data_IF_449344109723
#
_entry.id   IF_449344109723
#
_cell.length_a   1.000
_cell.length_b   1.000
_cell.length_c   1.000
_cell.angle_alpha   90.00
_cell.angle_beta   90.00
_cell.angle_gamma   90.00
#
_symmetry.space_group_name_H-M   'P 1'
#
loop_
_entity.id
_entity.type
_entity.pdbx_description
1 polymer ?
#
# COMPACT_ATOMS: atom_id res chain seq x y z
N UNK A 1 6.03 -82.42 -18.09
CA UNK A 1 5.85 -81.29 -18.17
C UNK A 1 5.07 -80.85 -17.50
N UNK A 2 5.23 -80.11 -16.52
CA UNK A 2 4.19 -79.12 -15.60
C UNK A 2 4.39 -78.12 -16.21
N UNK A 3 3.17 -78.19 -16.32
CA UNK A 3 2.46 -76.10 -17.21
C UNK A 3 2.01 -75.90 -15.77
N UNK A 4 3.28 -74.46 -15.51
CA UNK A 4 2.84 -73.54 -14.61
C UNK A 4 1.84 -72.79 -15.50
N UNK A 5 0.30 -72.83 -14.73
CA UNK A 5 -0.76 -72.08 -14.95
C UNK A 5 -0.15 -71.11 -14.12
N UNK A 6 -0.12 -69.41 -14.61
CA UNK A 6 -0.13 -68.37 -13.98
C UNK A 6 -1.50 -68.44 -13.08
N UNK A 7 -1.65 -68.59 -11.90
CA UNK A 7 -2.87 -68.20 -10.62
C UNK A 7 -3.74 -66.54 -11.60
N UNK A 8 -4.83 -66.82 -12.27
CA UNK A 8 -5.60 -65.51 -12.22
C UNK A 8 -5.69 -64.57 -11.34
N UNK A 9 -4.94 -63.84 -10.88
CA UNK A 9 -5.48 -62.78 -9.78
C UNK A 9 -7.03 -62.70 -9.84
N UNK A 10 -7.84 -62.65 -9.21
CA UNK A 10 -9.23 -62.30 -9.43
C UNK A 10 -9.85 -61.32 -8.46
N UNK A 11 -11.12 -60.13 -9.09
CA UNK A 11 -10.97 -59.30 -8.00
C UNK A 11 -12.84 -59.32 -8.14
N UNK A 12 -13.29 -59.32 -6.80
CA UNK A 12 -14.57 -59.63 -6.33
C UNK A 12 -15.57 -58.06 -6.85
N UNK A 13 -17.09 -58.84 -7.21
CA UNK A 13 -17.74 -57.44 -7.88
C UNK A 13 -17.79 -56.09 -6.54
N UNK A 14 -17.31 -56.66 -5.15
CA UNK A 14 -17.77 -55.69 -4.55
C UNK A 14 -16.16 -54.67 -3.93
N UNK A 15 -15.39 -55.09 -5.17
CA UNK A 15 -13.98 -55.11 -4.53
C UNK A 15 -14.04 -53.78 -6.01
N UNK A 16 -14.59 -53.91 -7.07
CA UNK A 16 -14.72 -53.81 -8.35
C UNK A 16 -15.34 -52.11 -8.26
N UNK A 17 -16.83 -52.29 -7.16
CA UNK A 17 -17.71 -51.19 -6.48
C UNK A 17 -16.78 -49.90 -5.71
N UNK A 18 -15.97 -50.30 -4.97
CA UNK A 18 -15.11 -49.86 -4.34
C UNK A 18 -14.63 -48.88 -5.16
N UNK A 19 -13.97 -49.60 -5.79
CA UNK A 19 -12.56 -48.52 -6.64
C UNK A 19 -13.66 -47.57 -7.68
N UNK A 20 -14.97 -48.11 -8.26
CA UNK A 20 -15.21 -47.28 -9.08
C UNK A 20 -15.70 -45.78 -7.78
N UNK A 21 -16.13 -46.21 -7.12
CA UNK A 21 -16.39 -45.07 -5.84
C UNK A 21 -14.94 -44.30 -5.86
N UNK A 22 -13.83 -44.63 -5.52
CA UNK A 22 -12.65 -44.10 -5.35
C UNK A 22 -12.48 -43.31 -6.78
N UNK A 23 -12.49 -43.83 -8.06
CA UNK A 23 -12.67 -43.19 -9.07
C UNK A 23 -13.07 -41.52 -9.42
N UNK A 24 -14.53 -42.18 -8.89
CA UNK A 24 -15.34 -41.05 -9.31
C UNK A 24 -15.18 -39.97 -7.96
N UNK A 25 -14.78 -40.27 -6.78
CA UNK A 25 -14.31 -39.66 -5.74
C UNK A 25 -12.63 -38.92 -5.90
N UNK A 26 -11.92 -38.90 -7.18
CA UNK A 26 -10.87 -38.14 -7.53
C UNK A 26 -11.16 -37.61 -8.98
N UNK A 27 -12.73 -37.45 -9.17
CA UNK A 27 -13.02 -36.08 -10.20
C UNK A 27 -13.27 -36.46 -11.65
N UNK A 28 -12.92 -38.29 -11.44
CA UNK A 28 -13.31 -39.13 -13.02
C UNK A 28 -14.22 -39.98 -12.70
N UNK A 29 -15.41 -39.77 -13.83
CA UNK A 29 -16.59 -40.22 -13.95
C UNK A 29 -16.13 -41.90 -14.55
N UNK A 30 -16.95 -42.84 -13.66
CA UNK A 30 -16.90 -44.35 -13.82
C UNK A 30 -17.91 -45.00 -13.97
N UNK A 31 -17.92 -45.55 -14.87
CA UNK A 31 -19.20 -46.09 -14.68
C UNK A 31 -19.16 -47.84 -15.15
N UNK A 32 -20.23 -48.55 -14.51
CA UNK A 32 -19.80 -50.12 -14.50
C UNK A 32 -19.13 -50.74 -15.32
N UNK A 33 -17.86 -51.47 -15.22
CA UNK A 33 -17.23 -52.19 -16.35
C UNK A 33 -16.46 -51.10 -17.19
N UNK A 34 -15.88 -49.59 -16.62
CA UNK A 34 -14.73 -48.96 -16.67
C UNK A 34 -13.72 -48.99 -16.25
N UNK A 35 -13.78 -49.46 -15.00
CA UNK A 35 -12.87 -49.24 -13.55
C UNK A 35 -11.38 -49.70 -14.50
N UNK A 36 -11.09 -50.53 -15.19
CA UNK A 36 -9.68 -50.31 -15.76
C UNK A 36 -9.08 -49.79 -16.67
N UNK A 37 -9.96 -49.21 -17.44
CA UNK A 37 -10.18 -47.65 -17.95
C UNK A 37 -9.87 -46.37 -17.71
N UNK A 38 -10.74 -46.49 -16.92
CA UNK A 38 -10.84 -44.86 -16.30
C UNK A 38 -9.87 -44.78 -14.68
N UNK A 39 -9.31 -45.99 -14.47
CA UNK A 39 -8.23 -45.68 -13.43
C UNK A 39 -7.24 -45.32 -13.48
N UNK A 40 -6.45 -45.37 -14.65
CA UNK A 40 -5.12 -44.55 -14.72
C UNK A 40 -5.26 -43.02 -14.95
N UNK A 41 -6.51 -42.91 -15.51
CA UNK A 41 -7.14 -41.50 -15.98
C UNK A 41 -7.44 -40.66 -14.03
N UNK A 42 -7.87 -41.68 -13.74
CA UNK A 42 -8.25 -40.80 -11.96
C UNK A 42 -6.78 -40.90 -11.45
N UNK A 43 -5.87 -41.90 -11.43
CA UNK A 43 -4.30 -41.53 -11.03
C UNK A 43 -3.49 -40.81 -11.43
N UNK A 44 -3.60 -40.12 -12.62
CA UNK A 44 -2.87 -38.92 -12.98
C UNK A 44 -3.54 -37.41 -12.64
N UNK A 45 -4.95 -37.96 -12.86
CA UNK A 45 -5.82 -37.02 -12.11
C UNK A 45 -5.31 -36.52 -10.35
N UNK A 46 -5.26 -37.22 -10.03
CA UNK A 46 -4.89 -37.17 -8.46
C UNK A 46 -3.27 -36.55 -8.37
N UNK A 47 -2.27 -37.39 -8.86
CA UNK A 47 -0.70 -37.05 -9.82
C UNK A 47 -0.75 -35.28 -9.80
N UNK A 48 -1.77 -34.96 -10.95
CA UNK A 48 -1.76 -33.61 -11.23
C UNK A 48 -2.33 -32.45 -10.41
N UNK A 49 -2.73 -32.81 -9.57
CA UNK A 49 -3.62 -31.90 -8.22
C UNK A 49 -2.18 -31.89 -7.49
N UNK A 50 -1.73 -33.04 -6.51
CA UNK A 50 -0.43 -32.82 -5.82
C UNK A 50 0.55 -32.22 -6.33
N UNK A 51 1.09 -32.13 -7.84
CA UNK A 51 1.95 -31.23 -8.51
C UNK A 51 1.58 -29.87 -8.11
N UNK A 52 0.09 -29.59 -8.13
CA UNK A 52 -0.30 -27.73 -8.57
C UNK A 52 -0.30 -27.25 -6.95
N UNK A 53 0.25 -28.48 -5.68
CA UNK A 53 0.45 -27.37 -4.50
C UNK A 53 1.67 -27.21 -4.13
N UNK A 54 2.82 -27.73 -5.01
CA UNK A 54 4.13 -27.30 -4.29
C UNK A 54 4.62 -26.39 -4.97
N UNK A 55 5.96 -25.69 -4.76
CA UNK A 55 6.43 -24.35 -5.53
C UNK A 55 7.70 -23.71 -5.28
N UNK A 56 8.31 -22.96 -5.43
CA UNK A 56 9.02 -21.78 -4.51
C UNK A 56 8.75 -21.82 -3.35
N UNK A 57 9.88 -21.59 -2.44
CA UNK A 57 9.27 -21.15 -1.05
C UNK A 57 8.50 -19.39 -1.07
N UNK A 58 7.32 -19.18 -0.32
CA UNK A 58 6.94 -20.11 0.74
C UNK A 58 6.09 -21.51 0.55
N UNK A 59 5.61 -21.67 -0.57
CA UNK A 59 5.07 -22.97 -0.97
C UNK A 59 5.58 -23.95 -0.59
N UNK A 60 4.59 -24.95 0.25
CA UNK A 60 5.33 -26.34 0.95
C UNK A 60 5.92 -27.14 -0.51
N UNK A 61 6.68 -27.98 -0.02
CA UNK A 61 7.19 -28.63 -1.40
C UNK A 61 5.87 -30.02 -1.74
N UNK A 62 5.83 -30.32 -2.79
CA UNK A 62 5.05 -31.15 -4.02
C UNK A 62 4.50 -32.27 -3.08
N UNK A 63 2.95 -32.94 -2.68
CA UNK A 63 3.30 -33.96 -1.97
C UNK A 63 3.66 -35.06 -2.97
N UNK A 64 4.19 -36.09 -1.95
CA UNK A 64 5.22 -37.48 -2.49
C UNK A 64 3.98 -37.92 -3.41
N UNK A 65 4.21 -38.48 -5.21
CA UNK A 65 3.49 -38.96 -5.99
C UNK A 65 3.91 -40.46 -6.23
N UNK A 66 4.89 -40.94 -5.48
CA UNK A 66 5.19 -42.36 -5.15
C UNK A 66 4.08 -43.87 -5.03
N UNK A 67 3.53 -43.43 -4.56
CA UNK A 67 2.26 -44.42 -4.62
C UNK A 67 1.97 -44.47 -5.46
N UNK A 68 1.11 -43.53 -6.29
CA UNK A 68 0.33 -43.23 -7.77
C UNK A 68 1.30 -43.54 -8.83
N UNK A 69 2.59 -43.66 -8.36
CA UNK A 69 3.45 -44.06 -9.30
C UNK A 69 3.50 -45.36 -9.65
N UNK A 70 3.60 -46.02 -8.18
CA UNK A 70 3.65 -47.07 -8.19
C UNK A 70 2.37 -47.96 -8.34
N UNK A 71 1.16 -47.59 -8.33
CA UNK A 71 -0.10 -48.35 -8.81
C UNK A 71 -0.22 -48.08 -10.38
N UNK A 72 0.11 -47.09 -10.81
CA UNK A 72 0.44 -47.18 -12.48
C UNK A 72 1.43 -48.02 -13.08
N UNK A 73 2.22 -48.26 -12.24
CA UNK A 73 3.47 -49.33 -12.93
C UNK A 73 2.57 -50.99 -13.18
N UNK A 74 1.91 -51.20 -12.23
CA UNK A 74 0.50 -52.01 -12.40
C UNK A 74 -0.60 -52.19 -13.22
N UNK A 75 -1.49 -53.29 -13.93
CA UNK A 75 -1.95 -53.63 -14.92
C UNK A 75 -2.94 -54.76 -14.78
N UNK A 76 -4.33 -54.65 -15.05
CA UNK A 76 -5.43 -55.27 -15.07
C UNK A 76 -5.89 -55.24 -13.58
N UNK A 77 -5.81 -56.59 -12.78
CA UNK A 77 -6.46 -57.03 -11.90
C UNK A 77 -5.78 -57.00 -11.11
N UNK A 78 -4.37 -57.42 -11.21
CA UNK A 78 -3.25 -56.55 -10.05
C UNK A 78 -3.27 -55.53 -9.67
N UNK A 79 -3.51 -54.20 -10.91
CA UNK A 79 -3.40 -52.78 -10.21
C UNK A 79 -4.71 -52.67 -9.59
N UNK A 80 -6.32 -53.58 -9.88
CA UNK A 80 -7.08 -52.96 -9.41
C UNK A 80 -7.49 -53.30 -7.83
N UNK A 81 -6.86 -54.55 -7.53
CA UNK A 81 -6.35 -54.75 -5.95
C UNK A 81 -5.68 -53.82 -5.57
N UNK A 82 -4.75 -53.40 -5.98
CA UNK A 82 -3.68 -52.98 -5.29
C UNK A 82 -3.91 -51.56 -4.38
N UNK A 83 -4.98 -51.01 -5.90
CA UNK A 83 -5.30 -49.97 -5.57
C UNK A 83 -6.79 -49.75 -4.59
N UNK A 84 -7.77 -50.85 -5.01
CA UNK A 84 -8.58 -51.22 -3.72
C UNK A 84 -8.20 -51.45 -2.54
N UNK A 85 -6.86 -51.71 -2.15
CA UNK A 85 -6.64 -52.17 -0.61
C UNK A 85 -5.81 -50.50 -0.16
N UNK A 86 -5.45 -49.56 -0.93
CA UNK A 86 -4.88 -48.40 -0.78
C UNK A 86 -5.66 -47.58 -0.84
N UNK A 87 -7.30 -47.69 -1.26
CA UNK A 87 -8.39 -46.71 -1.41
C UNK A 87 -8.25 -45.42 -0.41
N UNK A 88 -8.31 -45.99 0.81
CA UNK A 88 -9.06 -45.42 1.98
C UNK A 88 -7.87 -43.93 1.74
N UNK A 89 -6.45 -44.32 1.83
CA UNK A 89 -5.24 -43.45 2.08
C UNK A 89 -5.66 -42.31 0.85
N UNK A 90 -5.86 -43.42 -0.62
CA UNK A 90 -5.74 -42.12 -1.41
C UNK A 90 -7.28 -41.14 -1.62
N UNK A 91 -7.87 -41.53 -0.86
CA UNK A 91 -9.41 -40.87 -1.02
C UNK A 91 -8.87 -39.66 0.42
N UNK A 92 -8.43 -39.61 1.00
CA UNK A 92 -7.87 -39.02 2.02
C UNK A 92 -7.05 -37.89 1.65
N UNK A 93 -5.64 -38.47 1.42
CA UNK A 93 -4.51 -37.79 0.68
C UNK A 93 -5.71 -36.72 -0.38
N UNK A 94 -6.29 -37.29 -1.82
CA UNK A 94 -6.71 -36.16 -2.79
C UNK A 94 -7.27 -35.05 -2.07
N UNK A 95 -8.21 -35.60 -1.05
CA UNK A 95 -9.00 -34.69 -0.25
C UNK A 95 -8.54 -33.62 0.85
N UNK A 96 -7.43 -33.85 0.98
CA UNK A 96 -6.56 -33.12 1.59
C UNK A 96 -5.98 -32.05 0.69
N UNK A 97 -5.41 -32.71 -0.24
CA UNK A 97 -4.84 -32.10 -1.54
C UNK A 97 -5.87 -30.92 -2.13
N UNK A 98 -7.44 -31.32 -2.07
CA UNK A 98 -8.33 -30.33 -2.77
C UNK A 98 -8.43 -29.12 -2.07
N UNK A 99 -8.39 -29.65 -0.65
CA UNK A 99 -8.84 -28.96 0.67
C UNK A 99 -7.57 -27.79 0.54
N UNK A 100 -6.25 -28.03 0.00
CA UNK A 100 -5.22 -27.17 0.40
C UNK A 100 -5.17 -26.15 -1.21
N UNK A 101 -5.64 -27.11 -2.15
CA UNK A 101 -5.56 -26.43 -3.44
C UNK A 101 -6.48 -25.31 -3.29
N UNK A 102 -7.70 -25.32 -2.89
CA UNK A 102 -8.73 -23.94 -2.47
C UNK A 102 -7.87 -22.63 -1.83
N UNK A 103 -7.09 -23.22 -1.38
CA UNK A 103 -6.12 -22.13 -0.13
C UNK A 103 -4.67 -21.54 -0.91
N UNK A 104 -5.30 -22.17 -1.99
CA UNK A 104 -3.16 -21.76 -3.17
C UNK A 104 -3.65 -20.22 -3.18
N UNK A 105 -5.17 -20.14 -4.01
CA UNK A 105 -5.09 -18.83 -4.60
C UNK A 105 -5.09 -17.50 -3.69
N UNK A 106 -5.73 -17.64 -2.57
CA UNK A 106 -6.18 -16.60 -1.58
C UNK A 106 -4.38 -16.47 -0.30
N UNK A 107 -3.97 -17.35 -0.56
CA UNK A 107 -2.49 -17.53 0.22
C UNK A 107 -1.41 -16.69 -0.24
N UNK A 108 -1.56 -17.01 -2.24
CA UNK A 108 -0.71 -15.86 -3.04
C UNK A 108 -0.81 -15.00 -2.85
N UNK A 109 -2.20 -14.77 -2.69
CA UNK A 109 -2.40 -13.04 -2.72
C UNK A 109 -2.10 -12.61 -1.43
N UNK A 110 -2.39 -12.80 -0.07
CA UNK A 110 -1.94 -12.85 0.77
C UNK A 110 -0.49 -12.15 0.91
N UNK A 111 0.18 -13.36 0.39
CA UNK A 111 1.70 -13.33 0.38
C UNK A 111 2.66 -12.08 -0.48
N UNK A 112 1.23 -11.96 -1.45
CA UNK A 112 1.63 -10.96 -2.51
C UNK A 112 1.83 -9.39 -2.24
N UNK A 113 0.73 -9.13 -1.30
CA UNK A 113 0.19 -7.82 -0.39
C UNK A 113 1.13 -7.75 0.57
N UNK A 114 1.79 -8.94 1.88
CA UNK A 114 2.32 -8.60 2.25
C UNK A 114 3.90 -8.07 1.65
N UNK A 115 4.35 -8.36 0.45
CA UNK A 115 5.48 -8.42 0.04
C UNK A 115 5.60 -6.65 -0.30
N UNK A 116 4.16 -6.61 -0.86
CA UNK A 116 4.19 -4.46 -1.12
C UNK A 116 4.18 -4.23 -0.09
N UNK A 117 3.52 -4.57 1.04
CA UNK A 117 3.72 -3.52 1.91
C UNK A 117 5.17 -3.60 2.67
N UNK A 118 5.87 -4.60 3.03
CA UNK A 118 7.61 -4.94 3.34
C UNK A 118 8.35 -3.43 2.73
N UNK A 119 7.95 -3.43 1.70
CA UNK A 119 8.38 -1.90 0.70
C UNK A 119 8.43 -0.29 1.49
N UNK A 120 6.92 -0.23 2.35
CA UNK A 120 6.66 0.80 2.92
C UNK A 120 7.08 0.93 4.26
N UNK A 121 7.11 -0.72 4.70
CA UNK A 121 7.81 -0.25 5.97
C UNK A 121 9.14 -0.42 6.09
N UNK A 122 10.10 0.08 5.10
CA UNK A 122 11.10 -0.33 5.49
C UNK A 122 11.71 0.80 6.41
N UNK A 123 11.77 1.76 6.41
CA UNK A 123 12.19 2.73 7.56
C UNK A 123 11.43 2.55 9.31
N UNK A 124 10.39 2.02 9.26
CA UNK A 124 9.56 1.55 10.59
C UNK A 124 9.85 0.24 11.21
N UNK A 125 10.54 0.21 12.31
CA UNK A 125 11.33 -0.72 13.26
C UNK A 125 10.70 -2.16 13.31
N UNK A 126 9.34 -2.14 12.79
CA UNK A 126 8.13 -3.18 12.81
C UNK A 126 9.09 -4.04 11.46
N UNK A 127 9.40 -3.20 10.65
CA UNK A 127 10.11 -4.27 9.12
C UNK A 127 11.15 -5.01 9.49
N UNK A 128 12.23 -5.16 10.50
CA UNK A 128 12.96 -6.25 11.03
C UNK A 128 12.05 -7.34 11.39
N UNK A 129 11.08 -7.32 12.29
CA UNK A 129 10.51 -8.28 12.57
C UNK A 129 9.79 -9.00 11.67
N UNK A 130 8.71 -8.56 11.08
CA UNK A 130 8.11 -8.90 9.40
C UNK A 130 9.38 -10.11 8.68
N UNK A 131 10.62 -9.25 8.53
CA UNK A 131 11.63 -9.67 7.88
C UNK A 131 12.33 -11.20 8.36
N UNK A 132 12.25 -11.54 9.83
CA UNK A 132 12.41 -12.29 10.50
C UNK A 132 10.87 -13.63 10.14
N UNK A 133 10.21 -13.15 10.55
CA UNK A 133 8.93 -13.99 10.29
C UNK A 133 8.32 -14.12 8.88
N UNK A 134 8.74 -13.77 7.69
CA UNK A 134 9.14 -13.95 6.73
C UNK A 134 9.90 -14.66 6.19
N UNK A 135 11.33 -14.67 6.82
CA UNK A 135 12.54 -15.88 6.45
C UNK A 135 12.17 -17.30 7.28
N UNK A 136 11.19 -16.85 8.47
CA UNK A 136 10.74 -18.36 8.99
C UNK A 136 9.74 -19.20 7.83
N UNK A 137 8.68 -18.19 7.83
CA UNK A 137 7.53 -18.72 6.92
C UNK A 137 8.14 -19.42 5.33
N UNK A 138 9.42 -18.93 4.66
CA UNK A 138 9.77 -19.76 3.91
C UNK A 138 10.88 -20.71 4.55
N UNK A 139 11.32 -20.38 5.02
CA UNK A 139 12.12 -21.61 5.76
C UNK A 139 11.57 -22.85 6.18
N UNK A 140 10.21 -22.73 7.04
CA UNK A 140 9.35 -23.59 7.06
C UNK A 140 8.53 -24.60 6.00
N UNK A 141 8.35 -23.37 4.80
CA UNK A 141 7.57 -23.74 3.68
C UNK A 141 5.93 -24.14 4.24
N UNK A 142 5.28 -23.26 4.93
CA UNK A 142 4.11 -22.70 5.51
C UNK A 142 2.94 -22.20 5.09
N UNK A 143 2.71 -21.88 4.03
CA UNK A 143 2.48 -20.43 2.98
C UNK A 143 0.76 -21.26 3.35
N UNK A 144 0.37 -22.71 3.10
CA UNK A 144 -0.80 -22.90 3.21
C UNK A 144 -1.23 -23.76 4.53
N UNK A 145 -0.77 -23.51 5.46
CA UNK A 145 -1.31 -23.92 6.82
C UNK A 145 -2.61 -23.20 7.30
N UNK A 146 -2.88 -24.03 8.00
CA UNK A 146 -4.52 -23.29 8.33
C UNK A 146 -4.09 -23.27 10.27
N UNK A 147 -4.78 -22.03 10.66
CA UNK A 147 -4.87 -20.85 10.30
C UNK A 147 -3.71 -19.97 9.22
N UNK A 148 -4.46 -18.94 8.97
CA UNK A 148 -3.30 -18.42 7.50
C UNK A 148 -2.47 -17.88 8.05
N UNK A 149 -0.88 -18.26 8.08
CA UNK A 149 -0.01 -17.38 8.78
C UNK A 149 0.93 -16.40 8.19
N UNK A 150 0.19 -15.53 7.04
CA UNK A 150 0.74 -14.76 6.56
C UNK A 150 -0.60 -13.79 6.89
N UNK A 151 -2.10 -13.82 7.47
CA UNK A 151 -2.76 -12.82 7.56
C UNK A 151 -2.48 -11.89 9.14
N UNK A 152 -1.98 -12.60 9.94
CA UNK A 152 -1.35 -11.58 11.54
C UNK A 152 -0.14 -10.49 11.02
N UNK A 153 0.34 -11.21 9.93
CA UNK A 153 1.82 -9.92 9.60
C UNK A 153 0.66 -9.21 8.81
N UNK A 154 0.04 -9.10 7.80
CA UNK A 154 -0.45 -8.33 7.11
C UNK A 154 -1.20 -7.50 7.48
N UNK A 155 -1.62 -7.79 8.80
CA UNK A 155 -2.55 -6.77 9.71
C UNK A 155 -1.22 -5.97 10.39
N UNK A 156 -0.04 -6.79 10.94
CA UNK A 156 0.73 -5.88 11.48
C UNK A 156 1.30 -4.82 11.14
N UNK A 157 1.74 -5.61 9.62
CA UNK A 157 2.22 -4.40 8.94
C UNK A 157 0.99 -3.07 8.36
N UNK A 158 -0.03 -3.43 8.34
CA UNK A 158 -1.02 -2.83 8.16
C UNK A 158 -1.26 -1.10 9.11
N UNK A 159 -1.42 -2.02 10.16
CA UNK A 159 -1.45 -1.07 11.18
C UNK A 159 0.08 -0.27 11.88
N UNK A 160 0.96 -0.49 11.49
CA UNK A 160 2.28 0.22 11.91
C UNK A 160 2.46 1.27 10.87
N UNK A 161 2.06 0.68 9.52
CA UNK A 161 1.86 1.80 8.58
C UNK A 161 0.59 2.84 8.74
N UNK A 162 -0.37 3.03 9.47
CA UNK A 162 -1.56 3.31 9.75
C UNK A 162 -0.98 4.75 10.85
N UNK A 163 -0.29 3.80 12.39
CA UNK A 163 0.13 4.53 13.09
C UNK A 163 0.95 5.43 13.00
N UNK A 164 2.26 5.22 11.55
CA UNK A 164 3.04 6.29 11.13
C UNK A 164 2.81 7.11 10.86
N UNK A 165 1.94 6.95 9.74
CA UNK A 165 0.80 7.93 9.22
C UNK A 165 0.44 8.92 9.96
N UNK A 166 -0.67 8.51 10.72
CA UNK A 166 -1.17 9.31 11.73
C UNK A 166 0.13 10.17 12.54
N UNK A 167 0.84 9.73 13.14
CA UNK A 167 1.77 10.23 13.52
C UNK A 167 2.77 11.51 13.23
N UNK A 168 2.88 11.23 11.85
CA UNK A 168 3.48 12.13 10.96
C UNK A 168 2.36 13.44 10.53
N UNK A 169 1.11 12.57 10.54
CA UNK A 169 -0.26 13.76 10.66
C UNK A 169 -0.27 14.40 11.58
N UNK A 170 -0.19 13.95 12.83
CA UNK A 170 -0.47 14.76 14.40
C UNK A 170 0.96 15.49 14.32
N UNK A 171 2.00 15.56 14.22
CA UNK A 171 3.14 16.50 14.14
C UNK A 171 3.24 17.50 13.36
N UNK A 172 2.28 17.42 11.90
CA UNK A 172 2.61 18.34 11.36
C UNK A 172 0.94 19.02 11.98
N UNK A 173 -0.42 19.11 11.96
CA UNK A 173 -0.79 19.66 13.02
C UNK A 173 -0.28 20.64 14.02
N UNK A 174 0.21 19.61 15.08
CA UNK A 174 0.80 20.67 15.71
C UNK A 174 1.73 21.90 15.20
N UNK A 175 2.87 21.53 14.28
CA UNK A 175 3.40 22.25 14.11
C UNK A 175 2.58 23.69 13.13
N UNK A 176 1.59 23.05 12.82
CA UNK A 176 0.86 24.33 11.58
C UNK A 176 0.10 24.91 12.81
N UNK A 177 -0.63 24.30 13.96
CA UNK A 177 -1.19 25.28 15.08
C UNK A 177 -0.51 25.98 15.53
N UNK A 178 1.13 25.84 15.69
CA UNK A 178 1.81 26.63 16.63
C UNK A 178 2.87 27.70 15.68
N UNK A 179 2.56 27.19 15.15
CA UNK A 179 2.94 28.76 13.94
C UNK A 179 1.83 29.55 13.80
N UNK A 180 0.88 29.13 13.49
CA UNK A 180 -0.77 29.67 13.21
C UNK A 180 -0.99 31.04 14.08
N UNK A 181 -0.91 29.96 15.73
CA UNK A 181 -1.19 30.72 16.76
C UNK A 181 0.31 32.27 17.01
N UNK A 182 1.71 31.98 16.75
CA UNK A 182 2.63 32.93 16.49
C UNK A 182 2.37 33.80 15.44
N UNK A 183 1.55 33.30 14.55
CA UNK A 183 1.67 34.39 13.26
C UNK A 183 0.22 35.36 13.31
N UNK A 184 -1.31 35.06 14.48
CA UNK A 184 -2.29 35.86 14.66
C UNK A 184 -1.63 36.35 16.07
N UNK A 185 -0.55 36.25 16.35
CA UNK A 185 -0.21 37.12 17.73
C UNK A 185 0.39 38.51 17.19
N UNK A 186 0.97 38.23 15.82
CA UNK A 186 1.63 38.89 15.08
C UNK A 186 1.01 40.50 14.98
N UNK A 187 1.55 41.68 15.28
CA UNK A 187 0.82 42.90 15.22
C UNK A 187 0.69 43.26 13.66
N UNK A 188 1.53 43.44 12.78
CA UNK A 188 1.31 43.13 11.46
C UNK A 188 0.36 42.83 10.94
N UNK A 189 -0.20 41.29 11.28
CA UNK A 189 -1.20 40.18 11.01
C UNK A 189 -2.05 40.41 11.01
N UNK A 190 -2.50 40.99 12.55
CA UNK A 190 -3.77 41.39 13.16
C UNK A 190 -4.34 42.86 12.32
N UNK A 191 -3.65 43.43 11.91
CA UNK A 191 -4.14 44.71 11.14
C UNK A 191 -4.68 44.44 9.60
N UNK A 192 -4.40 43.27 8.86
CA UNK A 192 -4.45 42.59 8.01
C UNK A 192 -6.31 42.44 7.97
N UNK A 193 -6.96 42.76 6.70
CA UNK A 193 -8.27 42.52 6.30
C UNK A 193 -8.57 40.70 6.70
N UNK A 194 -9.63 40.25 7.12
CA UNK A 194 -9.84 38.78 7.00
C UNK A 194 -9.34 38.44 5.13
N UNK A 195 -10.08 38.96 4.32
CA UNK A 195 -9.88 38.62 2.94
C UNK A 195 -8.45 38.57 2.69
N UNK A 196 -7.35 39.79 3.28
CA UNK A 196 -6.33 39.59 2.98
C UNK A 196 -5.15 38.67 3.51
N UNK A 197 -5.44 38.14 4.60
CA UNK A 197 -5.16 37.16 5.58
C UNK A 197 -5.61 35.74 4.60
N UNK A 198 -6.72 35.44 4.33
CA UNK A 198 -7.01 34.33 3.61
C UNK A 198 -5.87 34.60 2.29
N UNK A 199 -5.94 35.26 1.08
CA UNK A 199 -5.13 35.66 0.60
C UNK A 199 -3.73 35.20 0.89
N UNK A 200 -2.92 35.35 1.93
CA UNK A 200 -1.56 35.26 1.96
C UNK A 200 -1.51 34.02 2.48
N UNK A 201 -2.66 33.40 3.45
CA UNK A 201 -2.41 31.80 3.18
C UNK A 201 -2.44 30.99 2.48
N UNK A 202 -3.47 31.52 1.29
CA UNK A 202 -3.58 30.23 0.21
C UNK A 202 -2.34 30.51 -0.91
N UNK A 203 -1.73 31.80 -0.73
CA UNK A 203 -0.51 32.59 -1.70
C UNK A 203 0.59 31.48 -1.43
N UNK A 204 0.42 31.04 -0.13
CA UNK A 204 1.71 30.05 0.63
C UNK A 204 1.20 28.84 0.77
N UNK A 205 0.36 28.17 0.25
CA UNK A 205 -0.21 27.23 0.17
C UNK A 205 -0.56 26.50 1.96
N UNK A 206 -0.87 27.67 3.05
CA UNK A 206 -0.64 27.37 4.18
C UNK A 206 -2.27 26.89 4.74
N UNK A 207 -2.47 25.50 4.93
CA UNK A 207 -3.95 25.15 4.90
C UNK A 207 -3.36 23.64 6.13
N UNK A 208 -4.58 23.57 6.56
CA UNK A 208 -5.36 22.34 7.31
C UNK A 208 -5.00 21.23 6.75
N UNK A 209 -4.83 20.18 6.96
CA UNK A 209 -4.34 18.56 6.07
C UNK A 209 -5.54 18.07 5.67
N UNK A 210 -6.12 17.83 4.55
CA UNK A 210 -6.97 17.06 4.20
C UNK A 210 -7.55 15.34 4.55
N UNK A 211 -8.32 15.34 4.85
CA UNK A 211 -8.84 13.86 5.68
C UNK A 211 -8.24 12.81 4.97
N UNK A 212 -8.07 11.95 6.17
CA UNK A 212 -6.61 11.02 5.38
C UNK A 212 -7.88 9.80 5.64
N UNK A 213 -8.03 8.87 4.57
CA UNK A 213 -8.36 7.82 4.46
C UNK A 213 -7.50 6.43 4.92
N UNK A 214 -7.94 5.84 5.47
CA UNK A 214 -6.33 4.72 5.88
C UNK A 214 -7.50 3.49 6.36
N UNK A 215 -8.57 3.31 5.72
CA UNK A 215 -9.63 2.16 5.92
C UNK A 215 -8.86 0.44 5.68
N UNK A 216 -8.78 1.20 4.26
CA UNK A 216 -7.97 -0.41 3.45
C UNK A 216 -6.81 0.06 3.21
N UNK A 217 -6.27 -1.25 2.88
CA UNK A 217 -5.06 -1.99 2.42
C UNK A 217 -4.36 -0.37 0.89
N UNK A 218 -5.49 -0.53 0.07
CA UNK A 218 -5.20 0.25 -0.96
C UNK A 218 -4.95 1.96 -0.51
N UNK A 219 -6.10 1.99 0.20
CA UNK A 219 -5.98 3.45 0.95
C UNK A 219 -4.35 4.09 1.54
N UNK A 220 -4.08 2.94 2.21
CA UNK A 220 -2.71 3.53 3.02
C UNK A 220 -1.22 3.29 1.99
N UNK A 221 -1.55 2.62 1.24
CA UNK A 221 -0.35 2.53 0.11
C UNK A 221 -0.81 3.99 -0.90
N UNK A 222 -2.03 4.30 -1.49
CA UNK A 222 -2.28 5.80 -1.83
C UNK A 222 -1.34 6.49 -1.18
N UNK A 223 -2.36 6.86 0.11
CA UNK A 223 -1.30 7.98 1.04
C UNK A 223 -0.13 7.69 1.03
N UNK A 224 0.58 6.57 1.05
CA UNK A 224 1.79 6.81 0.90
C UNK A 224 3.00 6.77 -0.30
N UNK A 225 2.31 6.56 -1.66
CA UNK A 225 2.50 7.20 -2.77
C UNK A 225 2.17 8.53 -2.93
N UNK A 226 1.24 9.23 -2.28
CA UNK A 226 0.84 10.45 -2.69
C UNK A 226 1.98 11.49 -1.82
N UNK A 227 2.59 10.62 -0.61
CA UNK A 227 3.56 11.45 -0.05
C UNK A 227 4.12 9.89 1.04
N UNK A 228 5.49 10.47 0.77
CA UNK A 228 6.65 9.50 1.13
C UNK A 228 6.89 9.98 2.38
N UNK A 229 7.48 9.19 3.12
CA UNK A 229 7.88 9.05 4.86
C UNK A 229 8.96 10.58 4.98
N UNK A 230 10.14 10.96 3.37
CA UNK A 230 10.99 11.88 3.11
C UNK A 230 9.95 12.77 3.03
N UNK A 231 8.99 13.01 2.20
CA UNK A 231 7.86 13.94 2.00
C UNK A 231 7.15 14.59 2.85
N UNK A 232 6.58 13.49 4.25
CA UNK A 232 5.97 14.18 5.73
C UNK A 232 6.85 15.14 6.02
N UNK A 233 8.34 14.64 6.40
CA UNK A 233 9.05 15.58 7.10
C UNK A 233 9.49 16.69 6.41
N UNK A 234 9.72 16.48 5.06
CA UNK A 234 9.93 17.77 4.09
C UNK A 234 8.92 18.74 4.29
N UNK A 235 7.59 18.01 4.72
CA UNK A 235 6.29 19.38 4.75
C UNK A 235 6.57 19.77 5.99
N UNK A 236 6.47 18.93 7.11
CA UNK A 236 6.77 19.09 8.46
C UNK A 236 7.82 20.69 8.40
N UNK A 237 8.94 19.80 8.11
CA UNK A 237 10.06 21.19 7.91
C UNK A 237 9.92 22.33 7.15
N UNK A 238 9.29 22.60 6.57
CA UNK A 238 9.24 23.56 5.88
C UNK A 238 7.55 24.67 6.18
N UNK A 239 7.13 23.76 7.10
CA UNK A 239 5.63 24.73 7.73
C UNK A 239 6.27 25.91 8.03
N UNK A 240 7.23 26.14 8.73
CA UNK A 240 7.34 27.40 9.71
C UNK A 240 7.44 28.53 8.81
N UNK A 241 8.51 27.96 7.80
CA UNK A 241 8.83 29.20 6.34
C UNK A 241 7.87 29.74 5.86
N UNK A 242 7.02 28.85 5.24
CA UNK A 242 5.75 29.55 4.91
C UNK A 242 4.82 30.51 5.72
N UNK A 243 5.06 30.42 7.15
CA UNK A 243 4.17 31.17 8.38
C UNK A 243 5.44 32.78 7.46
N UNK A 244 6.61 32.31 7.48
CA UNK A 244 7.54 33.50 8.01
C UNK A 244 7.41 34.21 6.78
N UNK A 245 7.24 33.52 5.59
CA UNK A 245 6.92 34.58 4.33
C UNK A 245 5.63 34.98 4.44
N UNK A 246 4.51 34.07 4.44
CA UNK A 246 3.42 35.42 5.00
C UNK A 246 3.31 36.15 5.68
N UNK A 247 4.28 36.51 7.18
CA UNK A 247 4.23 37.44 8.10
C UNK A 247 4.90 38.55 7.35
N UNK A 248 6.08 38.31 6.27
CA UNK A 248 6.85 38.89 5.86
C UNK A 248 5.78 39.65 4.45
N UNK A 249 5.00 38.81 4.00
CA UNK A 249 4.29 39.75 3.01
C UNK A 249 3.35 40.62 3.65
N UNK A 250 2.63 40.24 5.00
CA UNK A 250 1.66 40.89 5.65
C UNK A 250 2.58 42.43 6.05
N UNK A 251 3.45 42.42 6.51
CA UNK A 251 4.80 43.35 6.79
C UNK A 251 4.65 44.39 5.48
N UNK A 252 4.59 43.78 4.60
CA UNK A 252 5.07 44.07 3.37
C UNK A 252 3.77 45.36 2.42
N UNK A 253 2.83 44.07 3.05
CA UNK A 253 1.18 45.15 2.19
C UNK A 253 0.86 46.71 3.25
N UNK A 254 1.52 46.06 4.64
CA UNK A 254 1.47 47.30 5.79
C UNK A 254 1.87 49.09 5.26
N UNK A 255 3.28 48.29 4.23
CA UNK A 255 4.17 49.28 4.25
C UNK A 255 3.64 50.64 2.96
N UNK A 256 3.62 51.99 3.93
CA UNK A 256 2.98 53.00 2.95
C UNK A 256 3.78 52.93 1.45
N UNK A 257 2.86 52.81 0.64
CA UNK A 257 3.08 53.35 -1.13
C UNK A 257 3.47 54.49 -1.35
N UNK A 258 5.18 54.36 -1.82
CA UNK A 258 5.58 55.60 -1.82
C UNK A 258 4.87 56.45 -3.63
N UNK A 259 4.37 57.28 -3.05
CA UNK A 259 3.70 58.63 -4.02
C UNK A 259 4.68 58.97 -4.67
N UNK A 260 4.56 58.56 -6.11
CA UNK A 260 5.30 59.81 -6.88
C UNK A 260 4.43 61.07 -7.23
N UNK A 261 5.26 62.22 -7.03
CA UNK A 261 4.74 63.56 -7.17
C UNK A 261 5.37 64.29 -7.99
N UNK A 262 4.71 64.49 -9.68
CA UNK A 262 5.81 65.36 -10.25
C UNK A 262 5.57 66.91 -9.89
N UNK A 263 6.68 67.40 -10.17
CA UNK A 263 7.26 68.43 -9.60
C UNK A 263 6.34 69.57 -11.10
N UNK A 264 6.17 70.59 -10.34
CA UNK A 264 5.19 71.64 -11.23
C UNK A 264 6.34 71.71 -12.84
N UNK A 265 6.13 72.11 -13.70
CA UNK A 265 6.81 72.00 -15.18
C UNK A 265 6.30 73.67 -15.41
N UNK A 266 7.86 74.48 -15.02
CA UNK A 266 7.96 75.76 -15.25
C UNK A 266 9.30 76.43 -15.63
N UNK A 267 9.34 77.66 -16.44
CA UNK A 267 10.42 78.06 -16.62
C UNK A 267 10.94 78.65 -15.59
N UNK A 268 12.04 78.66 -15.28
CA UNK A 268 12.54 79.38 -13.68
C UNK A 268 13.58 80.57 -14.51
N UNK A 269 12.97 81.80 -14.24
CA UNK A 269 13.64 83.25 -15.14
C UNK A 269 14.62 84.04 -13.52
N UNK A 270 13.62 83.67 -13.04
CA UNK A 270 13.84 84.69 -11.45
C UNK A 270 14.27 84.06 -10.16
N UNK A 271 14.68 84.69 -9.38
CA UNK A 271 15.14 83.89 -8.18
C UNK A 271 13.50 83.90 -7.15
N UNK A 272 12.66 84.61 -7.67
CA UNK A 272 11.06 85.09 -7.34
C UNK A 272 10.37 83.31 -7.70
N UNK A 273 10.51 83.24 -8.89
CA UNK A 273 9.95 81.84 -9.66
C UNK A 273 10.54 80.89 -8.97
N UNK A 274 11.87 80.54 -8.73
CA UNK A 274 12.53 79.47 -7.77
C UNK A 274 12.38 79.37 -6.51
N UNK A 275 11.47 80.76 -5.91
CA UNK A 275 11.30 80.49 -4.46
C UNK A 275 9.17 80.49 -4.40
N UNK A 276 8.41 80.71 -5.23
CA UNK A 276 7.20 79.98 -5.79
C UNK A 276 7.10 78.62 -6.09
N UNK A 277 8.40 78.10 -7.43
CA UNK A 277 8.66 76.58 -7.33
C UNK A 277 8.63 75.72 -6.05
N UNK A 278 9.75 76.31 -5.43
CA UNK A 278 9.78 75.18 -4.31
C UNK A 278 9.25 75.15 -3.16
N UNK A 279 8.24 76.34 -2.72
CA UNK A 279 7.06 76.27 -2.37
C UNK A 279 6.05 75.41 -2.31
N UNK A 280 5.43 75.08 -3.82
CA UNK A 280 4.75 74.46 -4.03
C UNK A 280 5.11 73.36 -4.48
N UNK A 281 6.69 72.46 -4.17
CA UNK A 281 6.82 71.40 -4.22
C UNK A 281 6.80 70.92 -2.88
N UNK A 282 7.17 72.02 -1.60
CA UNK A 282 7.49 71.71 -0.77
C UNK A 282 5.78 71.40 0.52
N UNK A 283 4.95 72.09 -0.57
CA UNK A 283 3.77 71.86 -0.01
C UNK A 283 3.07 70.58 -0.75
N UNK A 284 3.41 70.11 -1.53
CA UNK A 284 2.96 69.38 -2.02
C UNK A 284 3.49 67.79 -1.68
N UNK A 285 4.40 67.56 -1.37
CA UNK A 285 5.39 66.61 -0.31
C UNK A 285 5.24 66.79 0.99
N UNK A 286 4.76 67.98 1.56
CA UNK A 286 4.04 68.00 3.02
C UNK A 286 2.47 67.36 3.13
N UNK A 287 2.12 67.31 2.28
CA UNK A 287 0.64 67.14 2.55
C UNK A 287 0.84 65.41 2.44
N UNK A 288 1.20 64.65 1.53
CA UNK A 288 1.62 63.36 1.38
C UNK A 288 2.04 62.68 2.72
N UNK A 289 3.55 63.82 2.98
CA UNK A 289 4.08 62.82 4.43
C UNK A 289 3.03 63.16 5.69
N UNK A 290 2.49 64.49 5.75
CA UNK A 290 1.35 64.42 6.69
C UNK A 290 0.34 62.95 6.67
N UNK A 291 0.16 62.40 5.45
CA UNK A 291 -0.60 61.24 5.47
C UNK A 291 0.10 60.03 5.60
N UNK A 292 1.25 60.01 5.88
CA UNK A 292 2.22 59.23 6.37
C UNK A 292 2.43 58.25 5.41
N UNK A 293 2.53 58.65 3.50
CA UNK A 293 2.97 58.24 2.26
C UNK A 293 4.57 59.08 2.08
N UNK A 294 5.69 58.02 2.36
CA UNK A 294 6.86 58.16 1.43
C UNK A 294 7.00 58.96 0.03
N UNK A 295 7.52 59.84 -0.19
CA UNK A 295 7.43 60.52 -1.61
C UNK A 295 8.48 60.14 -2.35
N UNK A 296 8.41 60.17 -3.71
CA UNK A 296 9.72 59.99 -5.07
C UNK A 296 8.88 61.51 -5.59
N UNK A 297 9.58 62.46 -5.57
CA UNK A 297 9.44 63.72 -6.66
C UNK A 297 10.73 63.02 -7.85
N UNK A 298 9.75 63.66 -9.21
CA UNK A 298 10.37 63.61 -10.42
C UNK A 298 10.08 64.52 -11.49
#
# INVERSE_FOLDING_TARGET
>A
QTQFRPETVTISKVQLLKVRGLINGLDVSCNGGEESSKLNEALLNAKALARKLGGEPPLPVPPSTQLLDELMALSGNDQLLAVHDKKDQLSADYASWKAQLELVAERNEQWRNLQTLMHYCRDLAIHKVLEQEIAALKAGRTLLANPSPVSPLLTQALDALRDAIMAHCSRYEQCYHDCYRDLEADPSWVKLSAEQQKELLAKHRIGELPKLHLGSQEQVQASLDNCSWQGWNDRIAALPSYFDLALSDAVSLLKPKTRNISAPKTVIETEQDLKEWLAQVEQMVRAELAQGNPVRVS
#
